data_IF_818569253360
#
_entry.id   IF_818569253360
#
_cell.length_a   1.000
_cell.length_b   1.000
_cell.length_c   1.000
_cell.angle_alpha   90.00
_cell.angle_beta   90.00
_cell.angle_gamma   90.00
#
_symmetry.space_group_name_H-M   'P 1'
#
loop_
_entity.id
_entity.type
_entity.pdbx_description
1 polymer ?
#
# COMPACT_ATOMS: atom_id res chain seq x y z
N UNK A 1 13.40 -1.34 -11.96
CA UNK A 1 12.79 -2.41 -11.07
C UNK A 1 11.23 -2.22 -11.24
N UNK A 2 10.46 -3.83 -11.75
CA UNK A 2 9.09 -3.48 -11.36
C UNK A 2 8.40 -3.65 -10.30
N UNK A 3 7.89 -2.85 -9.89
CA UNK A 3 6.92 -2.52 -8.54
C UNK A 3 6.04 -3.57 -8.79
N UNK A 4 5.73 -3.78 -7.65
CA UNK A 4 4.49 -4.83 -7.17
C UNK A 4 3.35 -4.56 -7.47
N UNK A 5 2.31 -3.24 -8.12
CA UNK A 5 1.53 -3.13 -8.54
C UNK A 5 1.51 -2.94 -10.41
N UNK A 6 3.08 -2.86 -11.38
CA UNK A 6 3.21 -2.73 -12.09
C UNK A 6 3.62 -4.45 -12.41
N UNK A 7 4.33 -4.82 -11.65
CA UNK A 7 3.98 -6.44 -11.78
C UNK A 7 3.06 -7.83 -12.33
N UNK A 8 1.89 -6.95 -11.00
CA UNK A 8 0.53 -7.40 -11.47
C UNK A 8 -0.33 -7.42 -12.80
N UNK A 9 0.00 -5.51 -13.15
CA UNK A 9 -0.72 -5.18 -14.04
C UNK A 9 -0.13 -5.54 -15.46
N UNK A 10 1.41 -6.46 -15.77
CA UNK A 10 1.66 -7.37 -16.59
C UNK A 10 1.55 -8.21 -16.70
N UNK A 11 1.43 -9.26 -15.73
CA UNK A 11 1.03 -10.84 -15.78
C UNK A 11 -0.62 -10.99 -16.26
N UNK A 12 -1.63 -9.94 -16.08
CA UNK A 12 -2.72 -10.18 -17.18
C UNK A 12 -2.51 -9.77 -18.32
N UNK A 13 -1.70 -9.16 -18.83
CA UNK A 13 -1.53 -8.45 -20.03
C UNK A 13 -1.12 -10.00 -21.14
N UNK A 14 -0.12 -10.90 -20.35
CA UNK A 14 0.69 -11.63 -21.26
C UNK A 14 -0.30 -13.00 -21.02
N UNK A 15 -1.31 -13.30 -19.85
CA UNK A 15 -2.04 -14.07 -19.79
C UNK A 15 -3.85 -13.80 -20.38
N UNK A 16 -3.70 -13.78 -22.09
CA UNK A 16 -4.86 -14.15 -22.39
C UNK A 16 -6.35 -14.91 -21.48
N UNK A 17 -6.03 -15.14 -20.27
CA UNK A 17 -6.84 -16.27 -20.14
C UNK A 17 -8.64 -15.83 -19.10
N UNK A 18 -9.21 -15.57 -20.01
CA UNK A 18 -10.79 -15.48 -19.99
C UNK A 18 -11.00 -16.30 -18.57
N UNK A 19 -10.80 -15.90 -17.68
CA UNK A 19 -11.61 -16.80 -16.50
C UNK A 19 -12.39 -15.85 -15.47
N UNK A 20 -13.88 -16.39 -15.82
CA UNK A 20 -14.22 -16.35 -14.86
C UNK A 20 -15.05 -14.85 -14.02
N UNK A 21 -15.74 -14.22 -14.72
CA UNK A 21 -16.29 -13.35 -13.69
C UNK A 21 -16.85 -13.90 -12.06
N UNK A 22 -16.94 -13.85 -11.08
CA UNK A 22 -17.48 -13.96 -9.90
C UNK A 22 -18.37 -12.48 -9.96
N UNK A 23 -19.87 -12.24 -9.84
CA UNK A 23 -20.24 -11.41 -9.67
C UNK A 23 -20.06 -10.61 -8.44
N UNK A 24 -19.55 -10.70 -7.71
CA UNK A 24 -20.22 -10.28 -6.22
C UNK A 24 -19.31 -9.10 -5.09
N UNK A 25 -18.20 -8.73 -5.92
CA UNK A 25 -17.20 -7.28 -5.67
C UNK A 25 -16.97 -6.60 -5.60
N UNK A 26 -17.69 -6.32 -7.16
CA UNK A 26 -17.41 -4.99 -7.31
C UNK A 26 -18.79 -4.03 -7.02
N UNK A 27 -18.45 -3.87 -6.07
CA UNK A 27 -19.62 -1.95 -5.68
C UNK A 27 -17.86 -1.14 -5.79
N UNK A 28 -18.89 -0.43 -6.63
CA UNK A 28 -18.32 1.02 -5.92
C UNK A 28 -18.79 1.56 -5.10
N UNK A 29 -17.24 2.28 -3.80
CA UNK A 29 -17.71 2.69 -2.98
C UNK A 29 -18.25 4.20 -3.09
N UNK A 30 -20.14 3.84 -2.33
CA UNK A 30 -21.00 4.61 -2.48
C UNK A 30 -20.01 6.54 -2.20
N UNK A 31 -19.99 7.17 -2.79
CA UNK A 31 -19.73 8.72 -2.82
C UNK A 31 -20.49 10.05 -1.78
N UNK A 32 -21.25 9.32 -0.87
CA UNK A 32 -22.04 10.07 0.28
C UNK A 32 -21.69 9.13 1.33
N UNK A 33 -20.69 8.05 1.59
CA UNK A 33 -20.47 7.40 2.76
C UNK A 33 -19.40 8.44 2.92
N UNK A 34 -19.28 8.80 4.18
CA UNK A 34 -17.54 9.72 4.51
C UNK A 34 -17.06 8.57 5.35
N UNK A 35 -16.91 7.34 5.56
CA UNK A 35 -16.62 6.37 6.34
C UNK A 35 -16.41 5.08 5.67
N UNK A 36 -15.20 4.23 5.40
CA UNK A 36 -15.29 3.02 4.91
C UNK A 36 -16.49 2.05 5.09
N UNK A 37 -16.95 1.35 4.40
CA UNK A 37 -17.74 0.27 5.37
C UNK A 37 -17.35 -0.76 5.36
N UNK A 38 -17.37 -1.04 6.64
CA UNK A 38 -17.40 -2.63 7.45
C UNK A 38 -18.46 -3.72 6.20
N UNK A 39 -17.65 -3.97 5.81
CA UNK A 39 -18.37 -5.44 5.18
C UNK A 39 -20.09 -5.19 4.70
N UNK A 40 -20.27 -5.61 3.08
CA UNK A 40 -21.49 -5.64 2.49
C UNK A 40 -22.32 -5.42 2.19
N UNK A 41 -23.28 -5.14 0.79
CA UNK A 41 -24.23 -4.82 0.01
C UNK A 41 -24.42 -3.45 -0.33
N UNK A 42 -24.69 -3.29 -1.43
CA UNK A 42 -25.67 -2.54 -2.53
C UNK A 42 -24.96 -3.26 -3.78
N UNK A 43 -26.39 -2.97 -4.91
CA UNK A 43 -26.18 -2.95 -6.17
C UNK A 43 -25.96 -1.43 -7.12
N UNK A 44 -25.16 -1.06 -7.02
CA UNK A 44 -25.07 0.21 -7.64
C UNK A 44 -24.31 -0.34 -9.19
N UNK A 45 -25.25 -0.27 -9.65
CA UNK A 45 -25.33 -0.56 -11.51
C UNK A 45 -24.09 -0.88 -12.44
N UNK A 46 -24.71 -1.96 -13.28
CA UNK A 46 -23.62 -1.89 -14.52
C UNK A 46 -22.90 -0.82 -15.27
N UNK A 47 -24.66 -0.15 -15.11
CA UNK A 47 -24.33 1.82 -15.89
C UNK A 47 -23.19 2.36 -15.35
N UNK A 48 -23.36 2.35 -14.20
CA UNK A 48 -22.38 3.17 -13.31
C UNK A 48 -20.62 3.14 -13.72
N UNK A 49 -20.25 1.78 -13.45
CA UNK A 49 -18.97 1.09 -14.27
C UNK A 49 -18.70 1.32 -15.81
N UNK A 50 -19.63 1.19 -16.92
CA UNK A 50 -19.68 1.70 -17.78
C UNK A 50 -19.47 3.00 -18.12
N UNK A 51 -20.05 3.99 -17.51
CA UNK A 51 -19.75 5.29 -17.52
C UNK A 51 -18.04 5.67 -16.97
N UNK A 52 -17.97 5.09 -15.78
CA UNK A 52 -16.82 5.34 -15.45
C UNK A 52 -15.26 4.86 -16.39
N UNK A 53 -15.83 3.56 -17.42
CA UNK A 53 -14.93 3.38 -18.46
C UNK A 53 -15.07 3.63 -19.43
N UNK A 54 -16.03 4.54 -19.44
CA UNK A 54 -16.04 5.58 -21.04
C UNK A 54 -15.29 6.55 -20.46
N UNK A 55 -15.75 7.67 -19.75
CA UNK A 55 -14.68 8.76 -18.63
C UNK A 55 -13.27 8.32 -18.85
N UNK A 56 -12.90 7.05 -18.47
CA UNK A 56 -11.33 6.63 -18.70
C UNK A 56 -10.73 6.02 -20.20
N UNK A 57 -11.51 5.89 -20.34
CA UNK A 57 -11.19 6.00 -22.45
C UNK A 57 -10.62 7.05 -22.96
N UNK A 58 -11.45 8.46 -22.66
CA UNK A 58 -11.39 9.49 -23.04
C UNK A 58 -10.38 10.08 -22.08
N UNK A 59 -9.95 9.96 -21.02
CA UNK A 59 -8.89 10.30 -20.61
C UNK A 59 -7.23 9.60 -21.26
N UNK A 60 -7.43 8.96 -21.50
CA UNK A 60 -6.54 7.99 -21.68
C UNK A 60 -5.84 8.49 -23.13
N UNK A 61 -6.76 8.92 -23.85
CA UNK A 61 -6.62 9.97 -25.12
C UNK A 61 -5.99 11.26 -24.79
N UNK A 62 -5.83 11.85 -24.12
CA UNK A 62 -5.14 12.86 -23.66
C UNK A 62 -4.11 12.93 -22.72
N UNK A 63 -3.78 11.68 -21.97
CA UNK A 63 -2.59 11.54 -21.73
C UNK A 63 -1.22 12.13 -21.45
N UNK A 64 -1.14 11.68 -23.04
CA UNK A 64 0.32 12.16 -23.69
C UNK A 64 0.83 13.35 -23.89
N UNK A 65 -0.46 14.27 -23.74
CA UNK A 65 -0.56 15.77 -23.56
C UNK A 65 -0.37 16.40 -22.17
N UNK A 66 -1.08 15.69 -21.34
CA UNK A 66 -0.60 16.01 -20.12
C UNK A 66 0.63 15.43 -19.27
N UNK A 67 1.70 14.50 -19.86
CA UNK A 67 2.73 13.99 -19.39
C UNK A 67 3.41 15.20 -19.23
N UNK A 68 4.04 15.88 -20.32
CA UNK A 68 5.58 16.87 -20.38
C UNK A 68 4.69 18.04 -19.27
N UNK A 69 3.40 18.57 -19.03
CA UNK A 69 2.54 19.45 -17.80
C UNK A 69 3.13 19.07 -16.72
N UNK A 70 3.13 17.92 -16.46
CA UNK A 70 3.04 17.06 -15.06
C UNK A 70 4.82 16.75 -14.36
N UNK A 71 4.89 16.18 -15.64
CA UNK A 71 6.70 16.19 -15.39
C UNK A 71 7.12 18.07 -14.39
N UNK A 72 6.93 18.76 -14.75
CA UNK A 72 7.00 20.56 -14.67
C UNK A 72 6.33 20.60 -13.13
N UNK A 73 5.47 19.80 -12.64
CA UNK A 73 4.67 19.89 -12.05
C UNK A 73 4.29 21.73 -11.60
N UNK A 74 3.24 21.97 -12.72
CA UNK A 74 2.99 23.30 -12.86
C UNK A 74 1.78 23.70 -12.73
N UNK A 75 1.08 24.12 -11.56
CA UNK A 75 -0.07 24.08 -11.48
C UNK A 75 -1.01 25.28 -12.83
N UNK A 76 0.13 26.54 -13.10
CA UNK A 76 -0.70 26.92 -13.85
C UNK A 76 -1.05 26.81 -15.52
N UNK A 77 0.10 25.55 -15.92
CA UNK A 77 0.01 25.00 -16.96
C UNK A 77 -1.28 23.86 -16.70
N UNK A 78 -0.85 23.25 -15.69
CA UNK A 78 -1.90 21.94 -15.56
C UNK A 78 -3.63 22.55 -15.78
N UNK A 79 -3.86 23.88 -14.91
CA UNK A 79 -5.21 24.68 -15.02
C UNK A 79 -5.28 24.54 -16.43
N UNK A 80 -4.64 25.49 -17.38
CA UNK A 80 -4.65 26.26 -18.30
C UNK A 80 -4.90 24.50 -19.08
N UNK A 81 -4.62 23.25 -19.35
CA UNK A 81 -4.78 22.44 -19.65
C UNK A 81 -6.31 21.73 -19.21
N UNK A 82 -6.39 22.09 -17.77
CA UNK A 82 -7.92 21.19 -17.38
C UNK A 82 -8.90 22.06 -17.69
N UNK A 83 -8.96 23.99 -17.70
CA UNK A 83 -9.74 24.79 -18.85
C UNK A 83 -10.67 24.15 -20.41
N UNK A 84 -9.77 23.51 -21.40
CA UNK A 84 -9.15 22.85 -21.87
C UNK A 84 -9.58 21.30 -22.33
N UNK A 85 -9.52 20.66 -21.66
CA UNK A 85 -9.24 18.85 -21.64
C UNK A 85 -9.90 18.38 -20.31
N UNK A 86 -10.65 19.47 -19.57
CA UNK A 86 -11.22 19.02 -17.92
C UNK A 86 -12.34 17.82 -18.27
N UNK A 87 -13.06 18.19 -19.56
CA UNK A 87 -14.72 17.15 -19.27
C UNK A 87 -13.73 15.94 -19.71
N UNK A 88 -12.77 15.33 -20.02
CA UNK A 88 -12.12 14.15 -20.33
C UNK A 88 -11.36 13.45 -19.14
N UNK A 89 -10.99 14.34 -17.87
CA UNK A 89 -10.72 14.28 -16.45
C UNK A 89 -11.96 13.76 -15.35
N UNK A 90 -12.94 14.12 -16.21
CA UNK A 90 -13.56 14.54 -14.83
C UNK A 90 -15.09 13.38 -15.49
N UNK A 91 -16.02 12.64 -14.00
CA UNK A 91 -17.12 12.22 -13.91
C UNK A 91 -18.27 12.97 -13.21
N UNK A 92 -19.35 13.36 -13.74
CA UNK A 92 -20.34 14.31 -12.76
C UNK A 92 -19.40 15.44 -12.28
N UNK A 93 -19.47 15.04 -10.88
CA UNK A 93 -19.07 16.26 -9.52
C UNK A 93 -17.63 15.80 -9.15
N UNK A 94 -16.20 15.12 -9.77
CA UNK A 94 -15.18 14.54 -9.28
C UNK A 94 -14.16 14.64 -10.28
N UNK A 95 -13.41 14.76 -10.00
CA UNK A 95 -11.88 14.53 -11.12
C UNK A 95 -12.05 12.42 -10.78
N UNK A 96 -11.56 12.18 -11.70
CA UNK A 96 -11.71 10.46 -12.16
C UNK A 96 -10.40 10.27 -10.88
N UNK A 97 -10.67 8.83 -10.35
CA UNK A 97 -9.12 8.24 -10.03
C UNK A 97 -8.56 8.11 -10.96
N UNK A 98 -8.40 7.77 -12.35
CA UNK A 98 -7.45 7.77 -12.97
C UNK A 98 -6.61 9.03 -13.28
N UNK A 99 -6.99 10.16 -13.39
CA UNK A 99 -6.85 11.27 -13.44
C UNK A 99 -5.92 11.61 -12.00
N UNK A 100 -6.05 11.91 -11.50
CA UNK A 100 -5.57 11.62 -10.11
C UNK A 100 -3.98 11.00 -10.19
N UNK A 101 -4.48 9.40 -10.60
CA UNK A 101 -3.33 8.72 -10.19
C UNK A 101 -2.32 8.52 -11.17
N UNK A 102 -2.20 9.73 -12.41
CA UNK A 102 -1.61 10.11 -12.95
C UNK A 102 -0.39 11.07 -12.44
N UNK A 103 -1.47 12.01 -11.57
CA UNK A 103 -0.50 13.15 -11.35
C UNK A 103 0.44 12.69 -10.39
N UNK A 104 0.01 11.19 -9.37
CA UNK A 104 0.71 10.78 -8.48
C UNK A 104 1.84 9.86 -9.28
N UNK A 105 1.51 9.10 -9.89
CA UNK A 105 2.56 8.72 -10.41
C UNK A 105 3.58 9.70 -11.20
N UNK A 106 3.44 10.75 -11.57
CA UNK A 106 4.28 11.46 -11.94
C UNK A 106 4.73 12.66 -11.26
N UNK A 107 4.47 12.58 -9.94
CA UNK A 107 5.13 13.25 -8.75
C UNK A 107 4.66 14.48 -8.77
N UNK A 108 3.52 14.60 -9.32
CA UNK A 108 3.17 16.10 -9.56
C UNK A 108 2.38 17.15 -8.00
N UNK A 109 3.21 17.14 -7.09
CA UNK A 109 2.77 17.45 -5.87
C UNK A 109 2.33 18.39 -5.86
N UNK A 110 2.19 19.65 -6.46
CA UNK A 110 1.20 20.84 -6.93
C UNK A 110 0.26 20.75 -6.79
N UNK A 111 0.30 20.55 -8.10
CA UNK A 111 -0.87 19.78 -9.57
C UNK A 111 -2.14 18.56 -8.32
N UNK A 112 -1.33 17.90 -7.95
CA UNK A 112 -1.85 17.08 -6.87
C UNK A 112 -2.86 17.94 -6.05
N UNK A 113 -2.18 18.91 -4.91
CA UNK A 113 -2.74 19.96 -4.27
C UNK A 113 -4.09 20.21 -4.86
N UNK A 114 -3.64 21.28 -6.45
CA UNK A 114 -4.78 21.87 -6.76
C UNK A 114 -5.84 21.31 -6.77
N UNK A 115 -5.96 19.77 -7.44
CA UNK A 115 -7.15 18.87 -8.07
C UNK A 115 -8.16 18.17 -6.44
N UNK A 116 -7.46 18.14 -5.33
CA UNK A 116 -7.46 17.59 -4.01
C UNK A 116 -8.43 18.43 -3.21
N UNK A 117 -8.36 20.01 -3.14
CA UNK A 117 -8.24 21.03 -2.89
C UNK A 117 -9.87 21.24 -3.43
N UNK A 118 -9.71 21.40 -4.66
CA UNK A 118 -11.06 21.58 -5.20
C UNK A 118 -11.00 23.38 -5.62
N UNK A 119 -10.34 24.18 -4.93
CA UNK A 119 -10.31 25.74 -4.71
C UNK A 119 -10.39 26.66 -6.16
N UNK A 120 -10.00 26.03 -7.22
CA UNK A 120 -9.39 26.67 -8.24
C UNK A 120 -10.42 27.15 -9.69
N UNK A 121 -10.98 28.09 -9.73
CA UNK A 121 -12.13 28.67 -10.29
C UNK A 121 -12.01 27.91 -11.54
N UNK A 122 -10.91 27.45 -11.96
CA UNK A 122 -10.85 26.21 -13.08
C UNK A 122 -11.38 24.85 -13.08
N UNK A 123 -11.27 24.73 -11.85
CA UNK A 123 -12.22 23.66 -11.30
C UNK A 123 -13.81 23.70 -11.33
N UNK A 124 -14.02 24.69 -11.20
CA UNK A 124 -15.48 25.06 -11.04
C UNK A 124 -16.28 24.13 -9.92
N UNK A 125 -15.83 23.69 -8.63
CA UNK A 125 -15.95 22.94 -7.40
C UNK A 125 -15.86 21.66 -7.76
N UNK A 126 -14.72 21.06 -8.93
CA UNK A 126 -14.57 19.68 -8.92
C UNK A 126 -13.24 19.50 -8.26
N UNK A 127 -13.09 18.40 -7.33
CA UNK A 127 -12.54 17.77 -6.70
C UNK A 127 -12.07 16.54 -6.70
N UNK A 128 -10.55 15.85 -6.19
CA UNK A 128 -10.55 14.75 -6.35
C UNK A 128 -10.64 14.40 -5.60
N UNK A 129 -10.92 12.49 -4.76
CA UNK A 129 -11.61 12.09 -3.42
C UNK A 129 -10.13 11.27 -3.32
N UNK A 130 -9.16 11.01 -2.11
CA UNK A 130 -7.68 10.96 -2.04
C UNK A 130 -8.41 9.18 -1.82
N UNK A 131 -9.70 8.97 -1.24
CA UNK A 131 -9.71 7.61 -1.13
C UNK A 131 -10.55 6.99 -2.20
N UNK A 132 -10.77 7.18 -3.45
CA UNK A 132 -11.36 6.81 -4.21
C UNK A 132 -10.43 5.49 -5.28
N UNK A 133 -10.84 4.16 -4.97
CA UNK A 133 -10.02 3.27 -6.03
C UNK A 133 -10.40 3.41 -7.61
N UNK A 134 -9.23 3.11 -8.21
CA UNK A 134 -8.77 3.07 -9.53
C UNK A 134 -9.71 1.75 -9.88
N UNK A 135 -10.17 1.56 -11.30
CA UNK A 135 -10.18 0.55 -11.89
C UNK A 135 -9.29 -0.62 -11.59
N UNK A 136 -8.31 -0.23 -11.56
CA UNK A 136 -7.18 -1.67 -11.13
C UNK A 136 -7.35 -2.34 -9.83
N UNK A 137 -7.94 -1.67 -9.07
CA UNK A 137 -8.44 -1.74 -7.60
C UNK A 137 -7.12 -1.77 -6.07
N UNK A 138 -6.43 -0.07 -6.68
CA UNK A 138 -5.25 0.30 -5.37
C UNK A 138 -6.05 1.99 -5.83
N UNK A 139 -5.74 2.32 -5.06
CA UNK A 139 -6.04 3.73 -4.04
C UNK A 139 -4.90 4.81 -3.97
N UNK A 140 -5.11 6.05 -4.17
CA UNK A 140 -4.57 7.06 -4.32
C UNK A 140 -2.81 7.08 -3.35
N UNK A 141 -3.20 6.14 -2.51
CA UNK A 141 -2.02 6.46 -1.02
C UNK A 141 -1.38 5.20 -1.67
N UNK A 142 -2.11 4.16 -1.94
CA UNK A 142 -1.25 2.76 -2.75
C UNK A 142 -0.07 3.34 -3.85
N UNK A 143 -0.64 3.87 -4.77
CA UNK A 143 0.54 4.24 -5.82
C UNK A 143 1.37 5.48 -5.09
N UNK A 144 1.18 6.13 -4.41
CA UNK A 144 2.19 7.34 -3.93
C UNK A 144 3.30 6.51 -2.95
N UNK A 145 2.88 5.10 -2.68
CA UNK A 145 3.51 4.43 -1.65
C UNK A 145 4.54 3.20 -2.94
N UNK A 146 4.10 3.43 -3.82
CA UNK A 146 4.94 2.24 -4.94
C UNK A 146 5.86 2.77 -5.20
N UNK A 147 5.58 4.75 -5.69
CA UNK A 147 6.98 5.03 -6.12
C UNK A 147 7.74 6.28 -4.89
N UNK A 148 7.50 5.49 -3.43
CA UNK A 148 8.11 6.10 -2.11
C UNK A 148 8.11 7.58 -2.47
N UNK A 149 6.80 8.18 -2.74
CA UNK A 149 6.76 9.75 -2.92
C UNK A 149 6.29 10.27 -1.88
N UNK A 150 7.51 10.43 -0.99
CA UNK A 150 7.25 11.12 1.00
C UNK A 150 6.51 12.20 0.70
N UNK A 151 6.82 12.91 0.15
CA UNK A 151 5.75 14.56 0.00
C UNK A 151 4.08 14.12 -0.42
N UNK A 152 4.44 13.52 -1.36
CA UNK A 152 2.71 12.98 -1.96
C UNK A 152 1.79 12.30 -0.78
N UNK A 153 2.60 11.18 -0.36
CA UNK A 153 2.32 10.50 0.43
C UNK A 153 1.73 11.51 1.67
N UNK A 154 2.16 12.19 2.36
CA UNK A 154 2.34 13.43 3.31
C UNK A 154 0.56 14.40 2.76
N UNK A 155 0.79 15.29 1.44
CA UNK A 155 -0.27 15.24 1.11
C UNK A 155 -1.49 14.62 1.31
N UNK A 156 -1.47 13.71 0.78
CA UNK A 156 -2.86 12.28 0.31
C UNK A 156 -3.07 12.62 1.89
N UNK A 157 -2.13 12.22 3.30
CA UNK A 157 -2.64 12.14 4.38
C UNK A 157 -3.56 13.28 4.76
N UNK A 158 -2.91 14.40 4.93
CA UNK A 158 -3.62 15.55 4.92
C UNK A 158 -4.72 15.88 4.21
N UNK A 159 -4.98 15.24 2.95
CA UNK A 159 -5.98 15.53 2.60
C UNK A 159 -7.68 14.89 2.88
N UNK A 160 -7.06 13.71 4.18
CA UNK A 160 -8.31 13.02 4.25
C UNK A 160 -8.06 11.24 3.34
N UNK A 161 -7.17 11.03 2.94
CA UNK A 161 -6.14 9.50 2.69
C UNK A 161 -6.45 8.75 4.18
N UNK A 162 -7.23 7.33 3.96
CA UNK A 162 -7.18 6.90 5.20
C UNK A 162 -6.04 5.65 4.65
N UNK A 163 -4.83 5.54 5.53
CA UNK A 163 -3.62 4.89 5.61
C UNK A 163 -3.99 3.06 5.69
N UNK A 164 -5.62 2.80 5.74
CA UNK A 164 -6.01 1.47 6.32
C UNK A 164 -6.77 0.61 4.78
N UNK A 165 -6.93 1.58 3.73
CA UNK A 165 -7.39 1.42 2.89
C UNK A 165 -6.75 0.21 2.42
N UNK A 166 -7.39 -1.25 1.51
CA UNK A 166 -6.87 -2.49 0.79
C UNK A 166 -7.16 -2.43 -0.41
N UNK A 167 -5.66 -2.70 -1.16
CA UNK A 167 -6.31 -3.25 -2.64
C UNK A 167 -7.61 -4.37 -2.84
N UNK A 168 -8.10 -4.27 -3.71
CA UNK A 168 -9.54 -5.04 -4.25
C UNK A 168 -9.35 -5.18 -5.31
N UNK A 169 -10.21 -6.34 -6.10
CA UNK A 169 -10.26 -6.60 -7.28
C UNK A 169 -9.02 -7.43 -8.33
N UNK A 170 -9.05 -8.11 -9.41
CA UNK A 170 -8.16 -9.50 -9.66
C UNK A 170 -7.23 -8.91 -10.62
N UNK A 171 -7.48 -7.34 -10.43
CA UNK A 171 -5.95 -6.72 -11.30
C UNK A 171 -4.94 -6.41 -10.59
N UNK A 172 -5.14 -6.72 -8.73
CA UNK A 172 -4.20 -6.24 -7.92
C UNK A 172 -4.03 -7.77 -6.94
N UNK A 173 -2.71 -7.96 -6.24
CA UNK A 173 -3.49 -8.63 -4.90
C UNK A 173 -4.08 -7.73 -4.35
N UNK A 174 -4.88 -8.70 -3.53
CA UNK A 174 -5.82 -8.30 -2.97
C UNK A 174 -5.38 -8.45 -1.69
N UNK A 175 -6.10 -7.13 -0.38
CA UNK A 175 -5.73 -7.07 0.81
C UNK A 175 -4.79 -6.23 1.48
N UNK A 176 -3.83 -5.50 0.48
CA UNK A 176 -2.50 -5.18 0.57
C UNK A 176 -2.92 -3.43 1.12
N UNK A 177 -2.40 -3.12 2.30
CA UNK A 177 -2.02 -1.78 2.66
C UNK A 177 -1.21 -1.33 1.89
N UNK A 178 -1.71 0.34 2.03
CA UNK A 178 -0.38 1.22 1.25
C UNK A 178 1.14 0.92 2.15
N UNK A 179 1.16 0.82 3.30
CA UNK A 179 2.11 0.31 3.41
C UNK A 179 2.84 -0.80 3.57
N UNK A 180 2.13 -1.69 2.82
CA UNK A 180 2.57 -3.73 2.22
C UNK A 180 2.79 -3.22 1.19
N UNK A 181 2.82 -2.11 0.12
CA UNK A 181 3.12 -1.91 -1.17
C UNK A 181 4.83 -1.13 -0.96
N UNK A 182 4.75 -0.16 0.24
CA UNK A 182 6.10 0.57 0.23
C UNK A 182 7.06 -0.76 0.97
N UNK A 183 6.91 -1.34 2.10
CA UNK A 183 7.28 -2.14 2.68
C UNK A 183 7.85 -3.53 1.42
N UNK A 184 7.02 -4.12 0.48
CA UNK A 184 7.71 -5.11 0.00
C UNK A 184 8.23 -4.58 -1.55
N UNK A 185 7.99 -3.40 -1.93
CA UNK A 185 8.85 -2.89 -3.04
C UNK A 185 10.26 -2.13 -2.50
N UNK A 186 10.59 -2.41 -1.27
CA UNK A 186 11.62 -1.64 -0.38
C UNK A 186 12.72 -3.05 -0.66
N UNK A 187 11.83 -3.68 0.08
CA UNK A 187 12.20 -5.41 0.27
C UNK A 187 12.83 -5.74 -1.51
N UNK A 188 12.20 -5.27 -2.45
CA UNK A 188 12.56 -5.21 -3.60
C UNK A 188 13.68 -5.00 -4.66
N UNK A 189 14.25 -4.20 -3.61
CA UNK A 189 15.49 -3.09 -3.94
C UNK A 189 17.17 -3.80 -4.10
N UNK A 190 17.70 -3.67 -5.33
CA UNK A 190 19.03 -4.41 -5.67
C UNK A 190 19.54 -4.61 -4.81
N UNK A 191 19.81 -3.60 -3.37
CA UNK A 191 20.78 -4.22 -1.90
C UNK A 191 20.00 -4.96 -1.32
N UNK A 192 18.95 -5.19 -1.07
CA UNK A 192 18.31 -6.44 -0.33
C UNK A 192 18.51 -7.51 -1.25
N UNK A 193 17.69 -7.34 -1.96
CA UNK A 193 17.57 -8.34 -3.37
C UNK A 193 18.42 -9.40 -3.80
N UNK A 194 20.03 -8.49 -3.68
CA UNK A 194 20.54 -9.35 -4.43
C UNK A 194 21.85 -9.81 -3.18
N UNK A 195 21.68 -9.43 -2.04
CA UNK A 195 22.25 -9.62 -0.76
C UNK A 195 21.86 -10.78 0.36
N UNK A 196 20.65 -10.55 0.44
CA UNK A 196 19.56 -11.35 1.68
C UNK A 196 18.55 -12.67 0.70
N UNK A 197 17.77 -12.01 -0.37
CA UNK A 197 16.85 -12.73 -0.97
C UNK A 197 17.18 -13.64 -2.42
N UNK A 198 18.03 -14.39 -2.51
CA UNK A 198 18.69 -15.50 -3.44
C UNK A 198 16.88 -15.93 -3.60
N UNK A 199 17.27 -16.39 -4.56
CA UNK A 199 16.01 -17.07 -5.45
C UNK A 199 15.32 -18.39 -4.87
N UNK A 200 15.25 -18.50 -3.69
CA UNK A 200 14.33 -19.72 -3.25
C UNK A 200 12.97 -19.27 -2.22
N UNK A 201 12.21 -19.72 -2.13
CA UNK A 201 11.23 -19.91 -1.74
C UNK A 201 10.78 -19.68 -0.06
N UNK A 202 12.17 -20.33 0.96
CA UNK A 202 12.14 -20.69 1.79
C UNK A 202 13.62 -20.04 2.26
N UNK A 203 14.25 -18.54 2.11
CA UNK A 203 15.77 -18.56 2.33
C UNK A 203 16.28 -18.60 3.90
N UNK A 204 16.91 -19.39 4.31
CA UNK A 204 17.81 -19.39 5.50
C UNK A 204 18.74 -18.59 6.28
N UNK A 205 18.20 -18.09 6.88
CA UNK A 205 19.00 -16.84 7.31
C UNK A 205 19.93 -17.21 8.61
N UNK A 206 21.24 -16.93 8.63
CA UNK A 206 22.52 -17.17 9.35
C UNK A 206 22.00 -15.70 10.25
N UNK A 207 23.22 -15.84 11.07
CA UNK A 207 23.08 -14.36 12.55
C UNK A 207 23.81 -13.31 11.00
N UNK A 208 25.22 -13.84 10.40
CA UNK A 208 25.62 -13.25 9.47
C UNK A 208 24.77 -12.43 8.79
N UNK A 209 23.62 -12.65 8.17
CA UNK A 209 22.64 -12.05 7.16
C UNK A 209 21.81 -11.09 7.97
N UNK A 210 21.58 -11.41 9.39
CA UNK A 210 20.09 -10.36 10.25
C UNK A 210 21.92 -8.91 10.34
N UNK A 211 22.98 -9.05 10.60
CA UNK A 211 24.22 -8.09 10.34
C UNK A 211 24.08 -7.48 9.30
N UNK A 212 24.07 -8.33 8.22
CA UNK A 212 24.15 -7.67 6.85
C UNK A 212 22.27 -6.77 6.63
N UNK A 213 21.89 -7.43 6.81
CA UNK A 213 20.62 -6.45 6.77
C UNK A 213 20.87 -4.83 7.75
N UNK A 214 21.03 -4.83 8.89
CA UNK A 214 21.15 -4.07 10.04
C UNK A 214 21.89 -3.18 8.72
N UNK A 215 23.27 -3.13 8.29
CA UNK A 215 24.01 -2.42 7.50
C UNK A 215 23.61 -1.77 6.44
N UNK A 216 22.71 -2.87 5.75
CA UNK A 216 22.36 -2.35 4.20
C UNK A 216 20.99 -1.68 4.70
N UNK A 217 20.54 -1.59 5.47
CA UNK A 217 19.20 -0.94 6.17
C UNK A 217 19.36 0.56 6.43
N UNK A 218 20.65 0.92 7.35
CA UNK A 218 21.21 2.06 7.60
C UNK A 218 22.13 2.49 6.77
N UNK A 219 21.98 2.74 5.04
CA UNK A 219 22.57 2.71 3.80
C UNK A 219 21.94 4.21 3.72
N UNK A 220 22.40 5.35 3.48
CA UNK A 220 21.52 6.72 3.07
C UNK A 220 20.81 6.77 1.67
N UNK A 221 21.29 5.47 0.99
CA UNK A 221 20.59 5.02 -0.49
C UNK A 221 18.89 4.14 0.25
N UNK A 222 18.80 3.84 1.35
CA UNK A 222 17.93 3.15 1.85
C UNK A 222 16.72 3.80 2.38
N UNK A 223 17.10 5.70 2.80
CA UNK A 223 16.68 6.43 3.50
C UNK A 223 15.24 6.71 2.97
N UNK A 224 15.30 6.70 1.69
CA UNK A 224 13.80 7.39 1.08
C UNK A 224 12.70 5.92 1.14
N UNK A 225 13.42 5.20 0.86
CA UNK A 225 12.21 3.85 1.22
C UNK A 225 11.69 3.58 2.57
N UNK A 226 12.91 4.20 3.88
CA UNK A 226 12.11 3.89 4.73
C UNK A 226 11.56 5.15 5.56
N UNK A 227 11.41 6.09 4.75
CA UNK A 227 10.66 7.30 5.25
C UNK A 227 9.45 7.19 5.07
N UNK A 228 9.35 6.84 3.66
CA UNK A 228 8.12 6.31 3.16
C UNK A 228 7.55 5.23 3.92
N UNK A 229 7.90 4.54 4.27
CA UNK A 229 7.48 3.60 5.01
C UNK A 229 6.98 3.64 6.52
N UNK A 230 7.90 4.92 6.91
CA UNK A 230 7.59 5.59 8.04
C UNK A 230 6.16 6.70 8.26
N UNK A 231 6.58 7.29 7.40
CA UNK A 231 5.29 7.86 7.62
C UNK A 231 4.29 7.40 7.23
N UNK A 232 3.79 6.46 6.27
CA UNK A 232 2.76 5.09 6.32
C UNK A 232 2.39 4.91 8.18
N UNK A 233 3.40 3.99 8.67
CA UNK A 233 3.37 3.44 9.64
C UNK A 233 2.52 4.14 10.57
N UNK A 234 3.50 5.71 10.66
CA UNK A 234 2.21 6.73 11.70
C UNK A 234 1.17 6.65 11.67
N UNK A 235 0.25 6.24 10.26
CA UNK A 235 -1.15 6.19 9.94
C UNK A 235 -2.04 4.90 10.37
N UNK A 236 -1.00 3.84 10.50
CA UNK A 236 -1.95 2.49 9.63
C UNK A 236 -2.05 2.11 11.23
N UNK A 237 -3.42 1.18 11.29
CA UNK A 237 -3.62 0.43 12.66
C UNK A 237 -2.80 -0.99 12.38
N UNK A 238 -2.76 -1.31 13.80
CA UNK A 238 -2.28 -2.93 13.89
C UNK A 238 -1.04 -2.90 13.19
N UNK A 239 -0.12 -2.02 13.46
CA UNK A 239 1.13 -2.03 12.65
C UNK A 239 2.26 -3.14 13.11
N UNK A 240 2.20 -3.38 14.71
CA UNK A 240 2.48 -5.04 15.71
C UNK A 240 2.03 -6.01 14.89
N UNK A 241 0.47 -5.89 14.24
CA UNK A 241 0.13 -7.04 14.19
C UNK A 241 0.39 -7.32 12.33
N UNK A 242 1.05 -6.50 11.68
CA UNK A 242 1.31 -6.27 10.58
C UNK A 242 2.93 -7.16 10.39
N UNK A 243 3.77 -6.68 11.20
CA UNK A 243 5.42 -7.05 11.93
C UNK A 243 5.06 -8.45 12.22
N UNK A 244 4.10 -8.68 13.17
CA UNK A 244 3.98 -10.48 13.60
C UNK A 244 3.61 -11.55 11.94
N UNK A 245 2.77 -11.03 11.22
CA UNK A 245 2.25 -11.39 10.18
C UNK A 245 3.38 -12.00 9.08
N UNK A 246 4.35 -10.55 8.63
CA UNK A 246 6.08 -10.84 8.40
C UNK A 246 6.63 -12.04 8.97
N UNK A 247 6.63 -11.58 10.26
CA UNK A 247 7.64 -12.85 11.15
C UNK A 247 6.81 -14.24 11.37
N UNK A 248 5.77 -14.23 10.91
CA UNK A 248 4.47 -15.36 10.70
C UNK A 248 5.39 -16.27 9.56
N UNK A 249 5.28 -15.05 8.42
CA UNK A 249 5.42 -16.09 7.73
C UNK A 249 6.85 -16.27 7.13
N UNK A 250 8.09 -15.96 8.10
CA UNK A 250 9.10 -16.02 7.83
C UNK A 250 9.72 -15.19 6.72
N UNK A 251 9.22 -13.96 6.78
CA UNK A 251 9.66 -12.72 5.78
C UNK A 251 10.69 -11.75 6.33
N UNK A 252 11.78 -11.96 7.10
CA UNK A 252 13.30 -11.63 8.37
C UNK A 252 13.43 -9.88 7.47
N UNK A 253 13.32 -9.95 6.28
CA UNK A 253 13.68 -8.78 5.33
C UNK A 253 12.68 -8.01 5.82
N UNK A 254 11.59 -8.00 5.47
CA UNK A 254 9.98 -7.18 5.56
C UNK A 254 9.93 -7.08 6.86
N UNK A 255 10.14 -8.05 7.79
CA UNK A 255 9.84 -7.48 9.17
C UNK A 255 11.10 -6.67 9.60
N UNK A 256 12.75 -6.66 9.16
CA UNK A 256 13.52 -5.70 9.58
C UNK A 256 13.29 -4.41 8.95
N UNK A 257 12.34 -3.93 7.93
CA UNK A 257 12.47 -2.91 7.22
C UNK A 257 11.30 -2.37 8.00
N UNK A 258 9.94 -2.86 8.35
CA UNK A 258 9.01 -2.29 9.18
C UNK A 258 9.53 -2.08 10.59
N UNK A 259 10.35 -3.14 11.26
CA UNK A 259 10.52 -2.47 12.62
C UNK A 259 11.74 -1.46 12.89
N UNK A 260 12.50 -1.10 11.31
CA UNK A 260 13.38 0.12 11.49
C UNK A 260 12.73 1.15 11.43
N UNK A 261 11.62 1.12 10.14
CA UNK A 261 11.04 2.40 9.87
C UNK A 261 9.35 2.56 10.87
N UNK A 262 9.03 1.35 11.56
CA UNK A 262 7.97 2.10 12.48
C UNK A 262 8.70 2.28 14.18
N UNK A 263 9.64 2.04 14.26
CA UNK A 263 10.47 1.93 15.85
C UNK A 263 10.07 2.95 16.78
N UNK A 264 9.80 4.16 15.97
CA UNK A 264 9.35 5.15 16.80
C UNK A 264 7.68 4.81 17.43
N UNK A 265 6.46 4.50 16.12
CA UNK A 265 6.02 4.62 16.52
C UNK A 265 5.33 3.10 17.50
N UNK A 266 6.03 2.24 17.18
CA UNK A 266 5.71 0.91 18.24
C UNK A 266 6.64 1.45 19.81
N UNK A 267 7.88 2.12 19.49
CA UNK A 267 7.84 2.36 21.26
C UNK A 267 7.38 3.48 22.13
N UNK A 268 5.94 4.42 21.27
CA UNK A 268 5.47 5.37 21.62
C UNK A 268 4.29 5.27 22.50
N UNK A 269 3.99 3.71 22.69
CA UNK A 269 2.90 3.38 23.27
C UNK A 269 3.55 3.34 24.79
N UNK A 270 3.49 4.42 25.44
CA UNK A 270 2.80 4.30 26.34
C UNK A 270 2.40 5.74 26.81
N UNK A 271 1.24 6.40 26.57
CA UNK A 271 0.60 8.40 27.13
C UNK A 271 1.35 7.68 28.72
N UNK A 272 2.53 8.84 29.02
CA UNK A 272 2.41 9.13 30.53
C UNK A 272 1.06 9.82 31.17
N UNK A 273 0.48 8.52 31.99
CA UNK A 273 -0.06 8.58 33.43
C UNK A 273 0.72 7.89 34.18
N UNK A 274 0.59 8.34 35.23
CA UNK A 274 0.94 7.83 36.09
C UNK A 274 -0.36 7.35 37.03
N UNK A 275 -0.19 5.78 36.99
CA UNK A 275 -0.71 4.80 37.81
C UNK A 275 -0.40 3.42 37.32
N UNK A 276 -0.89 2.77 38.03
CA UNK A 276 -0.43 1.33 37.65
C UNK A 276 -1.20 0.35 37.19
N UNK A 277 0.11 -0.06 36.06
CA UNK A 277 -0.36 -1.10 35.04
C UNK A 277 0.12 -0.74 33.38
N UNK A 278 1.77 -0.69 33.54
CA UNK A 278 2.25 -0.43 32.11
C UNK A 278 2.06 -1.30 31.17
N UNK A 279 1.05 -0.92 30.41
CA UNK A 279 0.22 -1.45 28.80
C UNK A 279 2.30 -1.79 28.96
N UNK A 280 2.36 -3.40 28.15
CA UNK A 280 3.19 -3.21 27.37
C UNK A 280 3.91 -2.79 25.85
N UNK A 281 5.27 -1.99 25.83
CA UNK A 281 5.11 -1.56 24.56
C UNK A 281 4.87 -2.67 23.27
N UNK A 282 5.03 -2.08 21.77
CA UNK A 282 4.29 -2.86 20.98
C UNK A 282 5.33 -4.14 20.52
N UNK A 283 7.00 -3.27 20.90
CA UNK A 283 8.51 -4.48 21.01
C UNK A 283 8.12 -5.71 21.69
N UNK A 284 7.67 -5.09 22.85
CA UNK A 284 7.05 -6.34 23.94
C UNK A 284 6.40 -7.37 23.71
N UNK A 285 5.28 -6.96 23.48
CA UNK A 285 3.93 -7.69 22.30
C UNK A 285 4.48 -8.31 21.34
N UNK A 286 5.40 -8.23 20.15
CA UNK A 286 5.78 -8.81 19.67
C UNK A 286 7.32 -9.81 20.04
N UNK A 287 7.79 -9.83 21.38
CA UNK A 287 8.32 -10.32 21.56
C UNK A 287 7.85 -11.38 22.31
N UNK A 288 6.40 -11.20 22.92
CA UNK A 288 6.18 -12.40 23.79
C UNK A 288 5.15 -13.16 22.54
N UNK A 289 4.94 -12.78 21.92
CA UNK A 289 3.97 -13.46 20.66
C UNK A 289 5.03 -14.52 19.97
N UNK A 290 6.78 -14.39 19.71
CA UNK A 290 7.65 -14.93 19.29
C UNK A 290 7.95 -16.20 20.46
N UNK A 291 7.69 -15.19 21.74
CA UNK A 291 8.55 -16.95 22.62
C UNK A 291 7.10 -17.42 22.71
N UNK A 292 5.92 -16.81 22.81
CA UNK A 292 4.81 -17.97 23.22
C UNK A 292 4.51 -19.03 21.13
N UNK A 293 5.20 -18.51 20.46
CA UNK A 293 5.25 -19.06 19.36
C UNK A 293 6.57 -20.30 19.03
N UNK A 294 7.69 -20.24 19.64
CA UNK A 294 8.52 -20.86 19.83
C UNK A 294 8.56 -21.77 20.76
N UNK A 295 7.95 -21.72 22.20
CA UNK A 295 7.00 -22.28 23.24
C UNK A 295 5.82 -23.61 22.73
N UNK A 296 5.35 -23.02 21.78
CA UNK A 296 4.36 -23.90 21.08
C UNK A 296 4.54 -24.59 19.94
N UNK A 297 6.00 -24.86 19.19
CA UNK A 297 6.24 -25.38 18.22
C UNK A 297 7.38 -26.57 19.18
N UNK A 298 8.03 -26.04 19.87
CA UNK A 298 8.76 -26.94 20.84
C UNK A 298 8.14 -28.15 21.74
N UNK A 299 7.12 -28.13 22.05
CA UNK A 299 5.73 -28.47 22.65
C UNK A 299 5.24 -30.09 21.51
N UNK A 300 4.60 -29.33 20.00
CA UNK A 300 4.56 -29.69 19.09
C UNK A 300 5.28 -30.88 18.43
N UNK A 301 7.02 -30.46 18.74
CA UNK A 301 7.90 -31.54 18.13
C UNK A 301 8.11 -32.60 19.51
N UNK A 302 8.14 -31.80 20.29
CA UNK A 302 8.15 -33.43 21.48
C UNK A 302 6.85 -34.11 21.58
N UNK A 303 5.39 -34.02 21.08
CA UNK A 303 4.42 -34.69 21.12
C UNK A 303 5.00 -35.32 20.01
N UNK A 304 5.19 -35.40 18.43
CA UNK A 304 5.73 -35.89 17.34
C UNK A 304 6.64 -37.03 17.58
N UNK A 305 7.53 -36.53 18.60
CA UNK A 305 9.01 -37.61 18.56
C UNK A 305 8.71 -38.60 19.66
N UNK A 306 7.14 -38.46 20.68
CA UNK A 306 6.88 -39.31 21.87
C UNK A 306 6.23 -40.16 20.86
N UNK A 307 5.10 -39.85 19.78
CA UNK A 307 4.38 -40.77 18.83
C UNK A 307 5.17 -41.63 17.99
N UNK A 308 6.15 -41.31 17.63
CA UNK A 308 6.96 -41.50 16.72
C UNK A 308 7.73 -42.71 17.40
N UNK A 309 8.39 -42.85 18.76
CA UNK A 309 8.63 -43.60 19.78
C UNK A 309 7.61 -44.69 20.19
N UNK A 310 6.31 -44.40 20.12
CA UNK A 310 5.27 -45.20 20.47
C UNK A 310 5.27 -46.10 19.57
N UNK A 311 5.47 -45.87 17.91
CA UNK A 311 5.11 -46.79 16.89
C UNK A 311 6.12 -47.27 16.86
N UNK A 312 7.28 -47.10 16.45
CA UNK A 312 8.69 -48.05 17.00
C UNK A 312 8.53 -49.07 18.10
N UNK A 313 7.39 -48.87 19.22
CA UNK A 313 8.02 -49.82 20.09
C UNK A 313 6.67 -50.92 19.86
N UNK A 314 5.64 -51.08 19.38
CA UNK A 314 5.10 -52.35 18.66
C UNK A 314 5.46 -52.70 17.45
#
# INVERSE_FOLDING_TARGET
METILRRISRKNVLDGDNVGLTPDLMAPWDPYLLEPPAQSNLDLDSHTKLVIEAANRNFYTIIHILLPILKKDSPRRFLSFFDKYGGWMVWRLWIIPEALNCLITENAVKCANVVLEGKAPELDDLRANPNWMSQYGHFPLHQASDIFAVDMIKLLLSKGASANVRTAGNRVIEGLLPLHVAVENTCMHKYLEDNLLPNQEHPSYSKADVYKLIHLLCLPEMKVFLDASRELAKHTNGVVDEIWTYIKDGKLVHAGVLLLAAQEHIRLEPSCKKNDNSRPDGFAIVLSRIANHLYSFDLGMGQKERERERHMSI
#
